data_IF_764746635338
#
_entry.id   IF_764746635338
#
_cell.length_a   1.000
_cell.length_b   1.000
_cell.length_c   1.000
_cell.angle_alpha   90.00
_cell.angle_beta   90.00
_cell.angle_gamma   90.00
#
_symmetry.space_group_name_H-M   'P 1'
#
loop_
_entity.id
_entity.type
_entity.pdbx_description
1 polymer ?
#
# COMPACT_ATOMS: atom_id res chain seq x y z
N UNK A 1 9.29 20.23 6.96
CA UNK A 1 9.93 19.25 6.72
C UNK A 1 10.28 19.32 5.42
N UNK A 2 11.51 18.85 5.11
CA UNK A 2 11.67 18.37 3.71
C UNK A 2 12.86 17.47 3.83
N UNK A 3 12.98 16.12 2.98
CA UNK A 3 13.22 14.84 2.67
C UNK A 3 14.09 14.64 1.42
N UNK A 4 15.26 14.00 1.65
CA UNK A 4 15.94 13.94 0.51
C UNK A 4 15.90 12.60 0.18
N UNK A 5 14.73 11.86 -1.13
CA UNK A 5 13.97 10.83 -1.34
C UNK A 5 15.19 10.47 -2.54
N UNK A 6 15.93 11.31 -3.11
CA UNK A 6 16.76 11.16 -4.60
C UNK A 6 17.47 9.74 -4.03
N UNK A 7 17.04 8.62 -4.84
CA UNK A 7 18.29 7.25 -4.83
C UNK A 7 17.55 6.69 -3.43
N UNK A 8 16.79 6.47 -2.93
CA UNK A 8 15.82 6.52 -1.87
C UNK A 8 14.96 5.51 -1.87
N UNK A 9 13.98 6.40 -2.61
CA UNK A 9 12.22 5.40 -2.51
C UNK A 9 12.03 5.00 -1.13
N UNK A 10 12.36 5.73 0.10
CA UNK A 10 12.06 5.46 1.24
C UNK A 10 10.67 4.42 1.80
N UNK A 11 9.76 5.30 1.76
CA UNK A 11 8.54 5.02 2.17
C UNK A 11 8.06 4.14 1.19
N UNK A 12 8.31 3.61 -0.21
CA UNK A 12 7.95 2.96 -1.09
C UNK A 12 8.81 1.39 -1.18
N UNK A 13 9.20 1.67 -0.74
CA UNK A 13 10.38 -0.04 -0.46
C UNK A 13 10.02 -1.13 0.77
N UNK A 14 10.27 -2.22 0.56
CA UNK A 14 10.82 -3.02 1.50
C UNK A 14 11.92 -3.43 1.89
N UNK A 15 12.75 -2.47 3.29
CA UNK A 15 13.95 -2.58 3.06
C UNK A 15 14.72 -3.76 3.87
N UNK A 16 13.63 -4.59 4.43
CA UNK A 16 14.17 -5.88 5.50
C UNK A 16 15.14 -7.17 4.58
N UNK A 17 15.06 -6.81 3.23
CA UNK A 17 15.89 -7.91 2.20
C UNK A 17 17.50 -7.36 2.31
N UNK A 18 17.54 -6.01 2.71
CA UNK A 18 18.55 -5.13 2.55
C UNK A 18 19.55 -5.33 4.16
N UNK A 19 19.11 -5.37 4.81
CA UNK A 19 19.50 -5.25 6.40
C UNK A 19 19.14 -6.42 7.76
N UNK A 20 19.86 -6.81 8.27
CA UNK A 20 19.74 -7.40 9.91
C UNK A 20 19.11 -6.89 10.69
N UNK A 21 18.91 -5.43 10.65
CA UNK A 21 18.13 -4.29 11.09
C UNK A 21 16.90 -4.73 11.56
N UNK A 22 16.20 -5.10 13.13
CA UNK A 22 14.79 -5.01 12.78
C UNK A 22 13.98 -3.74 12.64
N UNK A 23 13.11 -3.45 10.89
CA UNK A 23 12.91 -2.75 10.55
C UNK A 23 10.77 -2.85 10.70
N UNK A 24 10.44 -4.08 11.64
CA UNK A 24 9.31 -4.46 11.64
C UNK A 24 8.06 -3.47 12.36
N UNK A 25 8.12 -2.70 11.79
CA UNK A 25 7.66 -1.81 13.35
C UNK A 25 5.62 -1.29 13.10
N UNK A 26 5.49 -2.13 11.82
CA UNK A 26 3.97 -2.11 11.83
C UNK A 26 3.05 -3.35 12.73
N UNK A 27 4.28 -4.38 13.71
CA UNK A 27 3.98 -5.75 14.40
C UNK A 27 3.92 -5.48 16.07
N UNK A 28 4.41 -4.03 16.03
CA UNK A 28 3.95 -3.53 17.59
C UNK A 28 2.48 -3.42 17.84
N UNK A 29 1.96 -4.12 18.57
CA UNK A 29 0.84 -3.45 19.68
C UNK A 29 -0.23 -5.34 19.25
N UNK A 30 -1.77 -4.80 19.78
CA UNK A 30 -2.83 -5.58 20.19
C UNK A 30 -2.86 -6.14 18.47
N UNK A 31 -3.25 -4.97 17.66
CA UNK A 31 -3.66 -5.80 15.88
C UNK A 31 -2.41 -5.65 15.05
N UNK A 32 -2.42 -6.87 14.50
CA UNK A 32 -0.84 -7.53 13.81
C UNK A 32 -1.27 -7.45 11.94
N UNK A 33 -1.08 -7.44 11.16
CA UNK A 33 -1.38 -7.04 10.25
C UNK A 33 -1.51 -8.80 9.31
N UNK A 34 -2.57 -9.15 8.98
CA UNK A 34 -2.59 -10.16 8.63
C UNK A 34 -1.09 -10.82 7.78
N UNK A 35 -1.16 -9.97 6.39
CA UNK A 35 -0.59 -10.38 5.77
C UNK A 35 1.23 -9.96 5.94
N UNK A 36 2.22 -9.80 4.80
CA UNK A 36 3.68 -9.61 5.29
C UNK A 36 3.87 -8.44 4.56
N UNK A 37 3.33 -7.90 4.12
CA UNK A 37 3.83 -6.47 3.53
C UNK A 37 4.37 -5.25 3.81
N UNK A 38 5.09 -4.67 3.67
CA UNK A 38 5.95 -3.59 4.42
C UNK A 38 5.34 -2.77 3.93
N UNK A 39 5.00 -1.64 5.48
CA UNK A 39 4.83 -0.08 5.14
C UNK A 39 3.63 0.17 4.01
N UNK A 40 2.24 -0.37 4.46
CA UNK A 40 1.29 -0.44 3.38
C UNK A 40 0.85 0.95 3.71
N UNK A 41 0.82 1.49 2.47
CA UNK A 41 -0.26 2.86 2.26
C UNK A 41 -1.36 3.25 2.52
N UNK A 42 -2.64 3.20 3.89
CA UNK A 42 -3.86 3.19 3.40
C UNK A 42 -4.01 4.12 2.45
N UNK A 43 -5.08 3.83 2.07
CA UNK A 43 -6.05 4.93 0.72
C UNK A 43 -7.70 5.07 1.68
N UNK A 44 -7.50 6.22 1.71
CA UNK A 44 -9.09 6.92 1.56
C UNK A 44 -10.30 6.39 0.77
N UNK A 45 -11.77 6.55 0.93
CA UNK A 45 -12.76 6.12 0.32
C UNK A 45 -12.31 6.43 -0.85
N UNK A 46 -12.26 8.22 -1.12
CA UNK A 46 -12.55 9.21 -2.26
C UNK A 46 -10.94 8.27 -3.00
N UNK A 47 -9.24 7.89 -2.55
CA UNK A 47 -8.76 7.72 -3.22
C UNK A 47 -9.09 6.07 -3.85
N UNK A 48 -9.98 5.55 -3.46
CA UNK A 48 -10.20 3.84 -3.66
C UNK A 48 -11.03 4.28 -5.01
N UNK A 49 -12.39 5.18 -4.76
CA UNK A 49 -13.20 5.55 -5.75
C UNK A 49 -12.46 5.79 -7.30
N UNK A 50 -11.42 7.02 -6.91
CA UNK A 50 -10.61 7.57 -8.25
C UNK A 50 -9.70 6.22 -8.64
N UNK A 51 -9.29 5.77 -7.95
CA UNK A 51 -8.69 4.31 -8.43
C UNK A 51 -9.30 3.07 -8.77
N UNK A 52 -10.75 3.37 -9.02
CA UNK A 52 -11.70 2.16 -9.47
C UNK A 52 -12.23 3.03 -10.69
N UNK A 53 -12.64 4.28 -10.73
CA UNK A 53 -12.91 5.15 -12.11
C UNK A 53 -11.72 4.78 -13.28
N UNK A 54 -10.44 5.00 -12.81
CA UNK A 54 -9.32 4.27 -13.61
C UNK A 54 -8.76 3.54 -14.28
N UNK A 55 -9.86 2.06 -13.60
CA UNK A 55 -9.55 0.78 -14.05
C UNK A 55 -8.24 0.37 -13.06
N UNK A 56 -7.83 0.95 -12.08
CA UNK A 56 -6.43 0.72 -11.25
C UNK A 56 -7.10 -0.12 -10.26
N UNK A 57 -7.73 -1.13 -10.38
CA UNK A 57 -8.47 -2.05 -9.17
C UNK A 57 -7.22 -3.10 -8.74
N UNK A 58 -6.28 -3.60 -9.89
CA UNK A 58 -5.34 -4.40 -9.40
C UNK A 58 -3.70 -3.76 -8.55
N UNK A 59 -4.05 -2.11 -8.57
CA UNK A 59 -2.94 -1.24 -7.92
C UNK A 59 -2.79 -1.29 -6.14
N UNK A 60 -4.64 -1.93 -6.19
CA UNK A 60 -4.81 -1.97 -4.68
C UNK A 60 -5.20 -2.89 -3.68
N UNK A 61 -4.97 -3.60 -2.74
CA UNK A 61 -5.17 -4.46 -1.53
C UNK A 61 -5.94 -4.09 -0.34
N UNK A 62 -6.64 -4.79 -0.06
CA UNK A 62 -7.18 -4.98 1.01
C UNK A 62 -5.47 -5.89 2.32
N UNK A 63 -5.75 -5.12 3.67
CA UNK A 63 -5.01 -5.42 4.55
C UNK A 63 -6.13 -5.98 5.88
N UNK A 64 -6.20 -6.87 6.50
CA UNK A 64 -7.25 -7.18 7.70
C UNK A 64 -6.02 -6.99 8.57
N UNK A 65 -5.97 -7.27 9.77
CA UNK A 65 -5.50 -7.11 11.27
C UNK A 65 -6.07 -8.53 11.95
N UNK A 66 -5.20 -9.48 12.79
CA UNK A 66 -5.83 -10.62 13.63
C UNK A 66 -5.61 -9.93 15.32
N UNK A 67 -6.62 -9.85 15.94
CA UNK A 67 -6.73 -9.53 16.81
C UNK A 67 -6.38 -10.93 18.50
N UNK A 68 -6.65 -10.58 19.60
CA UNK A 68 -7.06 -11.15 20.29
C UNK A 68 -8.37 -12.07 20.46
N UNK A 69 -9.36 -10.81 20.40
CA UNK A 69 -10.95 -11.52 20.26
C UNK A 69 -10.97 -10.53 19.13
N UNK A 70 -12.28 -11.32 18.42
CA UNK A 70 -12.59 -10.88 17.40
C UNK A 70 -13.46 -11.76 16.78
N UNK A 71 -13.69 -12.07 15.29
CA UNK A 71 -14.30 -12.97 14.33
C UNK A 71 -13.38 -13.81 13.77
N UNK A 72 -13.90 -15.04 13.37
CA UNK A 72 -12.83 -16.23 13.16
C UNK A 72 -13.15 -15.92 11.67
N UNK A 73 -12.36 -16.53 10.84
CA UNK A 73 -12.26 -16.67 9.34
C UNK A 73 -11.01 -17.66 8.73
N UNK A 74 -11.60 -18.48 8.30
CA UNK A 74 -10.21 -19.50 7.77
C UNK A 74 -9.55 -19.90 8.55
N UNK A 75 -9.82 -19.97 10.34
CA UNK A 75 -8.48 -20.49 11.09
C UNK A 75 -7.87 -18.90 11.81
N UNK A 76 -7.96 -17.88 11.10
CA UNK A 76 -7.54 -16.54 11.81
C UNK A 76 -8.72 -15.95 12.82
N UNK A 77 -7.76 -15.34 13.97
CA UNK A 77 -9.36 -14.46 14.83
C UNK A 77 -8.88 -12.90 13.88
N UNK A 78 -9.19 -12.10 13.53
CA UNK A 78 -9.39 -10.93 12.85
C UNK A 78 -10.23 -9.81 13.84
N UNK A 79 -9.86 -8.83 13.92
CA UNK A 79 -10.46 -7.60 14.37
C UNK A 79 -11.56 -7.40 13.90
N UNK A 80 -12.20 -6.81 14.62
CA UNK A 80 -13.76 -7.25 14.15
C UNK A 80 -14.65 -5.42 14.73
N UNK A 81 -16.08 -5.27 14.31
CA UNK A 81 -16.44 -4.01 14.93
C UNK A 81 -17.95 -4.85 14.77
N UNK A 82 -18.90 -5.43 15.65
CA UNK A 82 -20.05 -5.37 16.07
C UNK A 82 -20.38 -6.91 15.66
N UNK A 83 -18.83 -7.86 15.50
CA UNK A 83 -18.76 -9.15 14.52
C UNK A 83 -18.32 -9.14 13.42
N UNK A 84 -18.11 -7.97 12.87
CA UNK A 84 -17.41 -7.74 11.37
C UNK A 84 -16.57 -7.12 11.03
N UNK A 85 -15.39 -8.37 10.38
CA UNK A 85 -13.77 -7.74 9.79
C UNK A 85 -13.87 -6.62 9.67
N UNK A 86 -12.88 -5.61 10.15
CA UNK A 86 -12.25 -4.73 9.70
C UNK A 86 -10.83 -5.08 8.88
N UNK A 87 -10.93 -4.23 8.04
CA UNK A 87 -10.12 -4.27 6.69
C UNK A 87 -9.51 -2.44 7.02
N UNK A 88 -8.40 -2.09 5.93
CA UNK A 88 -8.39 -1.38 4.98
C UNK A 88 -8.08 -1.14 3.56
N UNK A 89 -7.95 -0.46 3.04
CA UNK A 89 -7.33 -0.87 1.43
C UNK A 89 -6.10 0.36 1.85
N UNK A 90 -5.00 -0.44 0.96
CA UNK A 90 -3.76 -0.08 0.50
C UNK A 90 -3.17 0.15 -0.71
N UNK A 91 -1.99 0.20 -1.39
CA UNK A 91 -1.35 0.35 -2.51
C UNK A 91 -0.43 -0.84 -2.47
N UNK A 92 -0.56 -1.59 -3.39
CA UNK A 92 0.15 -2.67 -3.53
C UNK A 92 2.21 -2.66 -3.36
N UNK A 93 2.87 -3.48 -2.76
CA UNK A 93 3.86 -4.23 -2.89
C UNK A 93 4.15 -4.98 -3.75
N UNK A 94 4.83 -4.58 -5.10
CA UNK A 94 5.30 -5.98 -5.98
C UNK A 94 6.51 -5.98 -6.09
N UNK A 95 7.40 -7.37 -6.86
CA UNK A 95 8.78 -7.63 -6.74
C UNK A 95 9.42 -6.29 -7.95
N UNK A 96 10.09 -5.64 -7.79
CA UNK A 96 10.85 -4.63 -9.10
C UNK A 96 12.11 -4.90 -8.22
N UNK A 97 13.01 -4.73 -9.36
CA UNK A 97 14.66 -4.62 -9.92
C UNK A 97 14.76 -2.99 -9.54
N UNK A 98 15.28 -3.10 -7.91
CA UNK A 98 15.64 -1.85 -7.53
C UNK A 98 17.01 -1.69 -7.40
N UNK A 99 17.55 -0.69 -7.77
CA UNK A 99 18.60 -0.16 -7.04
C UNK A 99 18.99 0.98 -6.00
N UNK A 100 18.41 0.84 -4.72
CA UNK A 100 18.31 2.15 -4.36
C UNK A 100 19.82 2.40 -3.77
N UNK A 101 20.45 3.88 -3.69
CA UNK A 101 21.70 4.03 -3.17
C UNK A 101 22.84 3.61 -4.53
N UNK A 102 22.33 3.55 -5.38
CA UNK A 102 23.52 3.52 -6.73
C UNK A 102 24.08 2.30 -6.91
N UNK A 103 23.34 1.06 -5.64
CA UNK A 103 23.92 -0.37 -5.56
C UNK A 103 23.36 -0.96 -6.64
N UNK A 104 23.73 -2.39 -6.86
CA UNK A 104 23.45 -3.78 -7.51
C UNK A 104 21.85 -3.68 -7.36
N UNK A 105 20.93 -3.86 -8.65
CA UNK A 105 19.76 -4.11 -8.49
C UNK A 105 19.41 -5.26 -7.60
N UNK A 106 18.76 -5.42 -6.73
CA UNK A 106 18.30 -6.48 -6.29
C UNK A 106 16.69 -6.37 -6.55
N UNK A 107 15.65 -7.75 -6.25
CA UNK A 107 14.24 -7.83 -6.28
C UNK A 107 13.93 -7.30 -4.86
N UNK A 108 13.11 -6.75 -4.88
CA UNK A 108 12.65 -5.75 -3.70
C UNK A 108 10.95 -5.38 -3.73
N UNK A 109 10.58 -5.95 -3.14
CA UNK A 109 9.10 -5.80 -2.85
C UNK A 109 8.41 -3.98 -2.54
N UNK A 110 8.38 -3.21 -3.79
CA UNK A 110 8.10 -1.96 -4.03
C UNK A 110 7.16 -1.34 -4.58
N UNK A 111 6.18 -0.65 -4.31
CA UNK A 111 4.98 0.35 -4.25
C UNK A 111 4.65 0.40 -5.70
N UNK A 112 3.70 -0.65 -6.35
CA UNK A 112 3.04 -0.37 -7.73
C UNK A 112 3.60 0.54 -8.70
N UNK A 113 3.08 1.82 -8.20
CA UNK A 113 3.60 3.26 -8.64
C UNK A 113 5.09 3.32 -8.47
N UNK A 114 5.98 2.75 -8.15
CA UNK A 114 7.83 3.21 -8.06
C UNK A 114 7.94 2.81 -9.39
N UNK A 115 8.75 3.63 -10.13
CA UNK A 115 9.77 3.35 -11.23
C UNK A 115 10.69 2.71 -10.73
N UNK A 116 11.29 1.21 -11.24
CA UNK A 116 12.71 1.01 -10.28
C UNK A 116 13.81 1.41 -11.20
N UNK A 117 13.83 2.16 -12.48
CA UNK A 117 15.12 2.87 -13.01
C UNK A 117 15.31 4.08 -12.38
N UNK A 118 13.94 5.07 -11.72
CA UNK A 118 14.43 6.74 -11.19
C UNK A 118 14.26 6.39 -10.16
N UNK A 119 13.73 5.73 -9.46
CA UNK A 119 13.19 5.24 -8.12
C UNK A 119 12.22 6.66 -7.51
N UNK A 120 11.33 7.13 -8.95
CA UNK A 120 10.42 7.86 -8.05
C UNK A 120 9.07 7.41 -8.23
N UNK A 121 7.94 7.78 -7.68
CA UNK A 121 6.79 7.68 -8.32
C UNK A 121 5.95 8.30 -9.40
N UNK A 122 5.37 7.23 -10.00
CA UNK A 122 4.84 7.99 -11.46
C UNK A 122 3.71 8.77 -11.54
N UNK A 123 3.24 8.47 -10.03
CA UNK A 123 1.71 9.78 -9.50
C UNK A 123 2.08 11.07 -8.62
N UNK A 124 3.10 11.00 -8.40
CA UNK A 124 3.71 12.12 -7.29
C UNK A 124 2.99 13.52 -7.68
N UNK A 125 3.38 13.93 -9.32
CA UNK A 125 2.52 15.23 -9.64
C UNK A 125 0.84 14.98 -10.14
N UNK A 126 0.66 14.29 -9.81
CA UNK A 126 -0.72 14.32 -10.60
C UNK A 126 -1.85 14.40 -9.13
N UNK A 127 -2.74 14.09 -9.41
CA UNK A 127 -4.15 14.37 -8.63
C UNK A 127 -4.77 12.74 -8.32
N UNK A 128 -3.69 11.54 -8.38
CA UNK A 128 -4.05 10.12 -7.76
C UNK A 128 -2.72 10.24 -7.07
N UNK A 129 -2.12 10.97 -6.39
CA UNK A 129 -0.83 11.12 -5.45
C UNK A 129 -1.95 10.75 -4.43
N UNK A 130 -1.76 9.61 -3.57
CA UNK A 130 -2.31 9.67 -1.89
C UNK A 130 -1.81 11.00 -1.18
N UNK A 131 -2.55 10.98 -0.32
CA UNK A 131 -3.04 12.29 0.42
C UNK A 131 -1.61 11.81 1.50
N UNK A 132 -1.66 10.37 1.88
CA UNK A 132 -0.81 9.48 2.79
C UNK A 132 0.57 9.69 2.76
N UNK A 133 0.65 9.48 1.49
CA UNK A 133 1.69 9.45 0.83
C UNK A 133 2.66 10.75 0.96
N UNK A 134 1.79 11.98 1.00
CA UNK A 134 2.10 13.24 0.77
C UNK A 134 2.95 13.59 2.26
N UNK A 135 1.88 13.03 3.21
CA UNK A 135 2.03 13.36 4.73
C UNK A 135 2.38 12.20 5.90
N UNK A 136 2.18 11.51 5.35
CA UNK A 136 3.49 10.33 6.44
C UNK A 136 4.40 10.86 7.35
N UNK A 137 5.44 10.93 6.27
CA UNK A 137 6.55 11.38 7.07
C UNK A 137 6.57 12.53 7.89
N UNK A 138 5.78 13.74 7.96
CA UNK A 138 5.07 14.76 8.76
C UNK A 138 4.24 14.30 10.06
N UNK A 139 3.04 13.17 9.64
CA UNK A 139 2.34 13.00 10.34
C UNK A 139 3.43 11.97 11.52
N UNK A 140 4.30 11.29 11.56
CA UNK A 140 5.54 10.91 12.48
C UNK A 140 6.00 11.80 13.15
N UNK A 141 6.63 12.85 12.82
CA UNK A 141 7.30 13.74 13.42
C UNK A 141 6.02 15.04 14.24
N UNK A 142 5.07 14.99 13.85
CA UNK A 142 4.24 15.22 14.59
C UNK A 142 3.43 14.90 16.19
N UNK A 143 3.89 13.34 16.00
CA UNK A 143 3.47 12.34 16.73
C UNK A 143 4.62 11.78 17.80
N UNK A 144 5.66 12.60 17.34
CA UNK A 144 6.99 11.96 18.36
C UNK A 144 7.27 10.84 17.83
N UNK A 145 7.22 10.15 16.96
CA UNK A 145 7.51 9.13 15.83
C UNK A 145 8.76 8.90 15.04
N UNK A 146 9.54 7.58 15.29
CA UNK A 146 10.67 7.82 14.11
C UNK A 146 9.93 7.47 13.02
N UNK A 147 10.35 8.20 12.03
CA UNK A 147 10.27 8.22 10.48
C UNK A 147 10.68 7.51 9.78
N UNK A 148 10.03 7.05 8.65
CA UNK A 148 11.29 6.36 7.85
C UNK A 148 12.43 6.07 7.56
N UNK A 149 12.46 7.70 6.97
CA UNK A 149 13.23 8.72 6.93
C UNK A 149 14.79 8.64 8.01
N UNK A 150 14.76 8.50 9.05
CA UNK A 150 15.74 8.00 10.02
C UNK A 150 15.79 6.93 10.38
N UNK A 151 15.26 5.61 9.79
CA UNK A 151 15.23 4.26 9.94
C UNK A 151 16.34 3.68 8.91
N UNK A 152 16.14 4.32 7.78
CA UNK A 152 17.07 4.33 6.72
C UNK A 152 18.29 4.68 7.34
N UNK A 153 18.55 6.43 7.09
CA UNK A 153 19.69 6.51 8.16
C UNK A 153 20.42 5.78 8.55
N UNK A 154 19.44 5.46 9.43
CA UNK A 154 19.98 4.55 10.82
C UNK A 154 20.70 3.16 10.20
N UNK A 155 20.53 2.79 9.45
CA UNK A 155 20.65 0.63 8.67
C UNK A 155 21.56 1.11 7.53
N UNK A 156 21.53 2.47 6.40
CA UNK A 156 21.94 2.55 5.77
C UNK A 156 23.26 3.73 5.61
N UNK A 157 23.32 4.64 6.29
CA UNK A 157 23.35 5.82 6.29
C UNK A 157 23.23 6.78 5.75
N UNK A 158 23.80 7.86 5.56
CA UNK A 158 23.23 9.36 5.01
C UNK A 158 22.39 10.12 5.52
N UNK A 159 21.82 11.42 5.00
CA UNK A 159 21.18 12.36 5.65
C UNK A 159 19.94 12.77 4.47
N UNK A 160 18.48 12.30 5.38
CA UNK A 160 17.52 11.63 4.01
C UNK A 160 16.22 12.76 5.11
N UNK A 161 16.37 13.12 6.32
CA UNK A 161 15.33 13.90 7.20
C UNK A 161 16.42 14.93 7.03
N UNK A 162 15.69 16.08 6.03
CA UNK A 162 16.85 17.34 6.21
C UNK A 162 16.43 18.68 6.75
N UNK A 163 15.40 18.36 7.44
CA UNK A 163 14.77 19.22 8.26
C UNK A 163 13.09 18.62 8.90
N UNK A 164 13.33 18.21 10.39
CA UNK A 164 12.25 17.70 11.62
C UNK A 164 11.37 18.06 12.03
N UNK A 165 11.46 19.92 11.33
CA UNK A 165 9.92 20.52 11.93
C UNK A 165 8.75 20.10 11.29
N UNK A 166 7.67 19.64 11.65
CA UNK A 166 6.40 19.00 11.14
C UNK A 166 5.50 20.29 10.42
N UNK A 167 5.04 19.95 9.23
CA UNK A 167 4.46 21.12 8.76
C UNK A 167 2.97 21.46 9.53
N UNK A 168 3.41 23.08 9.74
CA UNK A 168 1.92 23.88 9.90
C UNK A 168 0.66 23.02 9.88
N UNK A 169 0.75 22.96 8.63
CA UNK A 169 -0.86 23.01 7.74
C UNK A 169 -0.94 21.47 7.70
N UNK A 170 -0.44 20.11 8.65
CA UNK A 170 -0.56 19.01 8.39
C UNK A 170 -2.15 18.31 8.66
N UNK A 171 -2.83 17.37 7.39
CA UNK A 171 -4.05 17.07 7.48
C UNK A 171 -4.14 16.10 8.37
N UNK A 172 -5.77 16.48 8.96
CA UNK A 172 -5.91 14.85 10.01
C UNK A 172 -5.74 13.55 9.95
N UNK A 173 -4.88 13.09 10.78
CA UNK A 173 -4.65 11.51 10.80
C UNK A 173 -6.05 10.76 10.86
N UNK A 174 -6.59 11.23 11.14
CA UNK A 174 -8.10 9.99 10.96
C UNK A 174 -8.13 8.71 11.82
N UNK A 175 -7.52 9.49 13.07
CA UNK A 175 -7.39 8.43 14.18
C UNK A 175 -8.82 8.09 14.98
N UNK A 176 -10.04 8.83 15.05
CA UNK A 176 -10.94 8.82 15.60
C UNK A 176 -12.19 8.46 15.02
N UNK A 177 -13.56 8.26 15.64
CA UNK A 177 -14.71 7.62 14.40
C UNK A 177 -15.01 8.24 13.15
N UNK A 178 -14.76 9.14 12.80
CA UNK A 178 -14.40 9.60 11.66
C UNK A 178 -13.69 8.81 10.53
N UNK A 179 -12.54 8.04 10.74
CA UNK A 179 -12.00 6.89 10.15
C UNK A 179 -12.56 6.20 9.24
N UNK A 180 -13.78 5.45 10.61
CA UNK A 180 -14.81 4.72 9.80
C UNK A 180 -15.25 5.18 8.68
N UNK A 181 -15.44 3.76 7.46
CA UNK A 181 -15.84 3.91 6.19
C UNK A 181 -15.26 5.00 5.49
N UNK A 182 -14.20 5.56 5.96
CA UNK A 182 -13.38 6.04 5.44
C UNK A 182 -11.81 6.44 5.04
N UNK A 183 -10.89 5.61 5.57
CA UNK A 183 -9.98 4.79 5.66
C UNK A 183 -10.06 3.46 6.52
N UNK A 184 -10.55 3.09 7.65
CA UNK A 184 -10.93 2.14 8.13
C UNK A 184 -12.34 1.64 7.79
N UNK A 185 -12.51 0.02 6.91
CA UNK A 185 -13.49 -0.46 6.50
C UNK A 185 -14.28 -1.92 7.52
N UNK A 186 -15.33 -1.64 7.08
CA UNK A 186 -16.10 -2.88 8.38
C UNK A 186 -17.09 -3.71 6.88
N UNK A 187 -16.19 -5.40 7.15
CA UNK A 187 -16.84 -5.78 5.66
C UNK A 187 -18.15 -6.56 6.24
N UNK A 188 -19.65 -6.30 5.70
CA UNK A 188 -21.18 -6.50 6.71
C UNK A 188 -21.33 -7.81 6.40
N UNK A 189 -21.02 -8.44 5.51
CA UNK A 189 -20.95 -10.05 5.60
C UNK A 189 -19.71 -10.96 5.45
N UNK A 190 -19.52 -11.18 6.89
CA UNK A 190 -17.86 -12.11 6.94
C UNK A 190 -17.78 -13.26 6.27
N UNK A 191 -19.40 -14.15 6.05
CA UNK A 191 -19.27 -15.25 5.24
C UNK A 191 -18.63 -15.22 3.80
N UNK A 192 -18.77 -14.25 3.43
CA UNK A 192 -18.03 -14.13 1.57
C UNK A 192 -16.64 -13.63 1.44
N UNK A 193 -15.62 -13.33 2.79
CA UNK A 193 -14.89 -13.61 3.05
C UNK A 193 -13.78 -15.33 3.32
N UNK A 194 -14.54 -15.74 3.06
CA UNK A 194 -14.64 -17.21 3.13
C UNK A 194 -13.54 -18.04 2.40
N UNK A 195 -12.37 -17.96 2.67
CA UNK A 195 -11.02 -19.45 1.67
C UNK A 195 -10.47 -17.43 0.90
N UNK A 196 -11.06 -16.33 1.27
CA UNK A 196 -10.45 -14.91 0.97
C UNK A 196 -9.06 -14.38 1.91
N UNK A 197 -9.42 -14.97 3.38
CA UNK A 197 -8.89 -14.56 4.57
C UNK A 197 -7.44 -15.43 4.72
N UNK A 198 -7.61 -16.59 4.06
CA UNK A 198 -6.51 -17.45 3.71
C UNK A 198 -5.46 -17.15 2.92
N UNK A 199 -6.04 -16.91 1.84
CA UNK A 199 -5.64 -16.22 0.48
C UNK A 199 -4.60 -15.10 0.79
N UNK A 200 -5.35 -14.13 1.32
CA UNK A 200 -4.79 -13.03 1.76
C UNK A 200 -3.73 -13.05 3.16
N UNK A 201 -3.64 -14.42 3.78
CA UNK A 201 -2.76 -14.70 5.01
C UNK A 201 -1.33 -14.95 3.96
N UNK A 202 -1.25 -15.47 2.84
CA UNK A 202 -0.23 -15.93 2.52
C UNK A 202 0.17 -14.98 0.93
N UNK A 203 -0.49 -14.35 0.77
CA UNK A 203 0.01 -13.00 -0.32
C UNK A 203 -0.30 -13.55 -1.44
N UNK A 204 -1.56 -14.40 -1.53
CA UNK A 204 -2.01 -14.76 -2.96
C UNK A 204 -3.45 -14.45 -3.25
N UNK A 205 -4.17 -13.22 -3.01
CA UNK A 205 -5.26 -12.50 -3.22
C UNK A 205 -5.39 -12.62 -4.51
N UNK A 206 -6.43 -13.02 -5.01
CA UNK A 206 -6.79 -12.70 -5.85
C UNK A 206 -7.73 -11.52 -6.12
N UNK A 207 -8.19 -11.38 -7.80
CA UNK A 207 -8.47 -9.93 -8.22
C UNK A 207 -10.08 -10.13 -7.82
N UNK A 208 -10.55 -11.35 -7.58
CA UNK A 208 -12.16 -11.40 -7.03
C UNK A 208 -12.25 -10.93 -5.35
N UNK A 209 -11.01 -11.87 -5.02
CA UNK A 209 -11.45 -11.41 -2.99
C UNK A 209 -10.63 -9.82 -3.25
N UNK A 210 -9.49 -9.15 -3.41
CA UNK A 210 -9.40 -7.71 -3.75
C UNK A 210 -10.77 -7.03 -4.70
N UNK A 211 -11.48 -7.57 -5.35
CA UNK A 211 -12.86 -6.72 -5.45
C UNK A 211 -14.08 -6.48 -4.81
N UNK A 212 -14.29 -7.36 -3.76
CA UNK A 212 -14.75 -7.56 -2.59
C UNK A 212 -14.67 -6.62 -2.51
N UNK A 213 -13.29 -6.07 -1.52
CA UNK A 213 -13.04 -5.65 -0.61
C UNK A 213 -13.20 -4.13 -0.46
N UNK A 214 -12.78 -4.00 -2.00
CA UNK A 214 -12.67 -2.51 -2.69
C UNK A 214 -14.40 -1.87 -3.00
N UNK A 215 -14.75 -2.87 -3.43
CA UNK A 215 -16.33 -2.28 -3.65
C UNK A 215 -17.33 -2.35 -2.28
N UNK A 216 -16.53 -3.17 -0.66
CA UNK A 216 -16.91 -2.26 0.51
C UNK A 216 -16.51 -0.78 0.77
N UNK A 217 -15.65 -0.93 0.60
CA UNK A 217 -14.32 0.16 1.14
C UNK A 217 -15.64 1.13 0.39
N UNK A 218 -15.17 1.41 -1.35
CA UNK A 218 -15.48 2.57 -1.95
C UNK A 218 -17.31 2.74 -1.71
N UNK A 219 -18.25 1.60 -1.30
CA UNK A 219 -19.51 2.26 -1.36
C UNK A 219 -19.70 1.95 0.37
N UNK A 220 -18.91 2.53 1.50
CA UNK A 220 -19.17 2.84 2.80
C UNK A 220 -19.08 4.10 2.82
N UNK A 221 -20.03 4.17 4.11
CA UNK A 221 -20.50 5.84 4.17
C UNK A 221 -19.76 6.41 5.86
N UNK A 222 -18.99 7.10 5.87
CA UNK A 222 -17.68 7.95 6.45
C UNK A 222 -18.97 8.46 7.68
N UNK A 223 -17.86 8.34 8.65
CA UNK A 223 -18.53 7.93 10.04
C UNK A 223 -19.32 6.48 10.63
N UNK A 224 -19.62 5.62 9.72
CA UNK A 224 -20.58 4.56 9.90
C UNK A 224 -19.55 2.99 9.26
N UNK A 225 -20.59 2.06 10.11
CA UNK A 225 -20.28 0.42 9.42
C UNK A 225 -20.85 0.62 7.89
N UNK A 226 -22.03 1.36 7.66
CA UNK A 226 -22.95 1.17 6.75
C UNK A 226 -22.14 0.83 5.55
N UNK A 227 -22.56 -0.30 4.60
CA UNK A 227 -22.17 -0.45 3.53
C UNK A 227 -23.83 0.29 2.38
N UNK A 228 -23.25 0.72 1.13
CA UNK A 228 -24.53 0.91 0.37
C UNK A 228 -24.71 -0.03 -0.87
N UNK A 229 -25.41 -0.79 -0.90
CA UNK A 229 -25.36 -2.08 -1.50
C UNK A 229 -25.73 -1.76 -3.44
N UNK A 230 -26.27 -1.12 -3.59
CA UNK A 230 -26.72 -0.66 -4.84
C UNK A 230 -25.27 -0.24 -5.17
N UNK A 231 -24.67 0.47 -4.41
CA UNK A 231 -23.10 1.03 -4.89
C UNK A 231 -22.16 -0.01 -4.85
N UNK A 232 -22.04 -0.98 -3.85
CA UNK A 232 -21.22 -1.99 -3.66
C UNK A 232 -21.69 -2.98 -4.74
N UNK A 233 -22.69 -3.34 -5.70
CA UNK A 233 -22.97 -4.09 -6.77
C UNK A 233 -21.62 -3.42 -8.01
N UNK A 234 -21.94 -2.06 -8.09
CA UNK A 234 -21.20 -1.16 -9.29
C UNK A 234 -20.38 -1.38 -9.17
N UNK A 235 -19.23 -0.82 -8.03
CA UNK A 235 -17.90 -0.94 -7.57
C UNK A 235 -17.52 -2.53 -7.82
N UNK A 236 -18.04 -3.30 -7.08
CA UNK A 236 -17.49 -4.66 -8.02
C UNK A 236 -17.41 -4.84 -8.97
N UNK A 237 -18.61 -4.49 -9.60
CA UNK A 237 -18.31 -4.78 -11.11
C UNK A 237 -17.20 -4.19 -12.11
N UNK A 238 -17.06 -2.86 -11.84
CA UNK A 238 -15.82 -1.85 -12.15
C UNK A 238 -14.73 -2.33 -11.75
N UNK A 239 -14.28 -2.93 -10.37
CA UNK A 239 -13.32 -3.75 -9.94
C UNK A 239 -12.83 -5.04 -10.68
N UNK A 240 -13.93 -5.27 -11.38
CA UNK A 240 -13.54 -6.87 -12.05
C UNK A 240 -13.40 -6.79 -13.36
N UNK A 241 -14.27 -5.62 -14.35
CA UNK A 241 -14.08 -5.08 -15.33
C UNK A 241 -13.05 -4.45 -15.29
N UNK A 242 -12.31 -3.84 -14.60
CA UNK A 242 -11.41 -2.82 -14.68
C UNK A 242 -9.98 -3.16 -14.99
N UNK A 243 -9.16 -2.66 -16.04
CA UNK A 243 -8.10 -3.12 -16.56
C UNK A 243 -7.29 -1.97 -16.83
N UNK A 244 -6.18 -1.97 -16.47
CA UNK A 244 -5.06 -0.45 -16.42
C UNK A 244 -3.31 -1.51 -16.67
N UNK A 245 -2.36 -0.64 -17.03
CA UNK A 245 -1.19 -0.90 -17.56
C UNK A 245 -0.55 -1.50 -16.49
N UNK A 246 -1.48 -1.06 -14.72
CA UNK A 246 -0.87 -1.79 -13.98
C UNK A 246 -1.13 -3.81 -13.90
N UNK A 247 -2.15 -3.93 -14.12
CA UNK A 247 -2.38 -5.26 -14.42
C UNK A 247 -1.86 -6.37 -15.08
N UNK A 248 -1.48 -5.79 -16.42
CA UNK A 248 -0.44 -6.60 -17.57
C UNK A 248 1.05 -6.44 -16.68
N UNK A 249 1.42 -5.16 -16.22
CA UNK A 249 2.72 -5.08 -14.98
C UNK A 249 2.75 -5.81 -14.12
N UNK A 250 2.00 -5.98 -13.33
CA UNK A 250 2.09 -6.87 -12.00
C UNK A 250 2.12 -8.62 -12.69
N UNK A 251 1.52 -9.36 -13.64
CA UNK A 251 1.48 -10.25 -13.98
C UNK A 251 3.27 -10.71 -14.64
N UNK A 252 3.44 -9.82 -15.01
CA UNK A 252 4.84 -9.66 -15.65
C UNK A 252 5.83 -9.32 -14.36
N UNK A 253 6.28 -8.77 -14.22
CA UNK A 253 7.38 -8.46 -12.65
C UNK A 253 7.28 -9.85 -11.86
N UNK A 254 5.64 -10.24 -11.22
CA UNK A 254 5.46 -11.89 -10.73
C UNK A 254 6.46 -12.76 -11.48
N UNK A 255 5.59 -12.74 -12.56
CA UNK A 255 6.89 -14.29 -13.36
C UNK A 255 7.72 -14.13 -13.62
N UNK A 256 8.83 -12.81 -13.91
CA UNK A 256 10.06 -12.28 -13.53
C UNK A 256 10.95 -12.74 -12.49
N UNK A 257 10.52 -12.39 -11.32
CA UNK A 257 10.75 -12.12 -10.08
C UNK A 257 11.31 -13.26 -9.35
N UNK A 258 12.71 -13.03 -8.73
CA UNK A 258 12.86 -14.10 -7.89
C UNK A 258 12.87 -13.76 -6.60
N UNK A 259 13.03 -14.25 -5.37
CA UNK A 259 13.05 -14.12 -4.06
C UNK A 259 13.37 -13.00 -3.35
N UNK A 260 12.94 -12.42 -2.52
CA UNK A 260 13.38 -10.70 -1.99
C UNK A 260 14.46 -10.73 -1.53
N UNK A 261 15.45 -9.50 -2.22
CA UNK A 261 17.12 -9.35 -2.07
C UNK A 261 17.66 -10.16 -2.82
N UNK A 262 17.49 -11.04 -3.56
CA UNK A 262 18.56 -11.49 -4.85
C UNK A 262 18.65 -10.56 -5.57
N UNK A 263 19.92 -10.68 -6.53
CA UNK A 263 19.93 -10.10 -7.24
C UNK A 263 18.98 -10.28 -8.64
N UNK A 264 18.76 -8.60 -8.95
CA UNK A 264 17.98 -8.42 -10.41
C UNK A 264 18.81 -8.25 -11.46
N UNK A 265 18.13 -8.23 -13.00
CA UNK A 265 18.41 -7.54 -13.87
C UNK A 265 18.54 -5.91 -13.82
N UNK A 266 18.96 -5.22 -15.19
CA UNK A 266 18.70 -4.00 -15.40
C UNK A 266 17.51 -3.37 -14.69
N UNK A 267 17.33 -2.00 -13.95
CA UNK A 267 15.99 -2.10 -14.15
C UNK A 267 15.23 -1.13 -14.94
N UNK A 268 15.75 -0.51 -16.15
CA UNK A 268 15.65 -0.67 -17.67
C UNK A 268 14.73 -1.23 -18.11
N UNK A 269 14.74 -2.82 -17.62
CA UNK A 269 13.57 -3.51 -17.92
C UNK A 269 12.03 -2.78 -17.69
N UNK A 270 11.98 -2.27 -17.46
CA UNK A 270 10.92 -1.08 -16.78
C UNK A 270 10.03 -0.58 -17.86
N UNK A 271 10.99 -0.17 -18.79
CA UNK A 271 10.61 0.30 -20.22
C UNK A 271 9.23 -0.80 -21.30
N UNK A 272 9.83 -1.81 -20.85
CA UNK A 272 9.00 -3.39 -21.19
C UNK A 272 8.35 -3.41 -20.88
N UNK A 273 8.09 -3.54 -19.31
CA UNK A 273 7.43 -3.90 -18.58
C UNK A 273 6.01 -3.08 -18.19
N UNK A 274 6.40 -1.47 -18.11
CA UNK A 274 5.64 -0.44 -17.53
C UNK A 274 5.35 0.57 -18.62
N UNK A 275 6.23 1.14 -19.27
CA UNK A 275 6.28 2.22 -19.83
C UNK A 275 5.50 2.04 -21.43
N UNK A 276 5.97 0.78 -22.09
CA UNK A 276 5.46 0.12 -23.23
C UNK A 276 4.13 -0.09 -23.00
N UNK A 277 3.36 -0.42 -21.38
CA UNK A 277 2.14 -0.80 -21.15
C UNK A 277 1.27 0.47 -20.92
N UNK A 278 2.11 2.02 -21.31
CA UNK A 278 0.93 2.87 -20.84
C UNK A 278 1.35 3.40 -19.45
N UNK A 279 2.20 3.23 -18.10
CA UNK A 279 2.33 3.73 -17.08
C UNK A 279 2.96 5.19 -17.48
N UNK A 280 2.48 5.84 -16.62
CA UNK A 280 3.09 7.47 -16.63
C UNK A 280 4.65 7.46 -15.99
N UNK A 281 4.73 8.75 -17.14
CA UNK A 281 6.63 9.55 -16.90
C UNK A 281 6.92 9.26 -15.56
N UNK A 282 7.76 9.15 -14.67
CA UNK A 282 7.93 10.31 -13.79
C UNK A 282 8.54 11.51 -13.69
N UNK A 283 8.56 12.95 -12.50
CA UNK A 283 8.88 13.51 -13.21
C UNK A 283 10.15 14.23 -13.24
N UNK A 284 11.13 13.49 -12.98
CA UNK A 284 12.69 14.26 -12.34
C UNK A 284 12.98 14.09 -11.28
N UNK A 285 14.26 14.09 -10.68
CA UNK A 285 14.48 15.05 -9.64
C UNK A 285 15.03 16.26 -9.76
N UNK A 286 14.70 17.19 -8.83
CA UNK A 286 15.14 18.47 -9.20
C UNK A 286 16.40 18.56 -7.86
#
# INVERSE_FOLDING_TARGET
MRVDCAGCAGCCLDWRPLTEADLDHERHGPYQPLDDTYNLTPLTRSEVRQFLDDGMAAAMTPRFFTADDGVRIDGHELAAIDGNPVFFIGLRKVPKPVAPFGESPHWLRSCVFLDPTTLQCRIHETDRYPEQCASYPGHNLALDQETMCERVEDAFGGERLLDDEPPDDLDGLLLGPQALGEKLFVHPEPARLTGSIERCAAGESSAADRAECLAVAAASSPGTTTVEEEQYEEFRKQALDGNSWVDDALANWTDRSEPPGRSAPDPAIAVDVEDERGAPSTPGWK
#
